data_IF_731130390743
#
_entry.id   IF_731130390743
#
_cell.length_a   1.000
_cell.length_b   1.000
_cell.length_c   1.000
_cell.angle_alpha   90.00
_cell.angle_beta   90.00
_cell.angle_gamma   90.00
#
_symmetry.space_group_name_H-M   'P 1'
#
loop_
_entity.id
_entity.type
_entity.pdbx_description
1 polymer ?
#
# COMPACT_ATOMS: atom_id res chain seq x y z
N UNK A 1 35.88 -9.31 16.64
CA UNK A 1 34.63 -8.27 16.86
C UNK A 1 35.07 -6.74 16.74
N UNK A 2 34.70 -6.35 15.48
CA UNK A 2 34.22 -5.52 15.01
C UNK A 2 33.50 -4.41 15.48
N UNK A 3 34.05 -3.00 15.94
CA UNK A 3 32.57 -2.27 16.94
C UNK A 3 32.02 -2.30 16.14
N UNK A 4 30.59 -1.80 16.63
CA UNK A 4 29.13 -1.05 16.01
C UNK A 4 30.19 0.49 16.27
N UNK A 5 29.81 1.00 14.85
CA UNK A 5 29.97 2.27 15.19
C UNK A 5 29.47 2.67 15.43
N UNK A 6 29.96 3.99 16.20
CA UNK A 6 29.49 4.60 17.66
C UNK A 6 28.70 5.98 16.77
N UNK A 7 28.47 6.10 15.62
CA UNK A 7 27.61 6.93 14.41
C UNK A 7 26.36 6.61 14.66
N UNK A 8 25.52 8.18 14.67
CA UNK A 8 24.43 7.97 14.06
C UNK A 8 24.09 7.96 13.01
N UNK A 9 22.74 7.31 12.83
CA UNK A 9 21.96 7.31 11.45
C UNK A 9 20.52 7.84 11.25
N UNK A 10 20.84 8.35 9.58
CA UNK A 10 19.82 9.33 9.04
C UNK A 10 19.24 8.57 8.01
N UNK A 11 17.84 8.02 8.16
CA UNK A 11 17.45 7.46 7.57
C UNK A 11 16.18 7.96 6.57
N UNK A 12 16.11 8.15 5.59
CA UNK A 12 15.50 8.54 4.43
C UNK A 12 14.40 7.61 3.49
N UNK A 13 13.13 8.06 3.55
CA UNK A 13 12.55 6.60 2.80
C UNK A 13 11.56 7.41 1.59
N UNK A 14 12.04 6.91 0.70
CA UNK A 14 11.16 7.14 -0.68
C UNK A 14 9.84 6.34 -0.37
N UNK A 15 8.31 7.09 0.06
CA UNK A 15 8.15 5.49 0.39
C UNK A 15 7.03 5.44 -0.94
N UNK A 16 6.54 6.00 -1.97
CA UNK A 16 6.30 5.63 -3.44
C UNK A 16 7.34 4.35 -4.04
N UNK A 17 8.30 5.01 -4.00
CA UNK A 17 9.16 4.22 -4.70
C UNK A 17 9.29 2.69 -3.73
N UNK A 18 9.46 2.75 -2.81
CA UNK A 18 9.36 1.10 -1.57
C UNK A 18 8.09 0.53 -1.82
N UNK A 19 7.52 1.64 -1.96
CA UNK A 19 5.80 0.84 -1.78
C UNK A 19 5.51 0.07 -3.57
N UNK A 20 5.66 0.78 -4.09
CA UNK A 20 5.76 0.52 -5.17
C UNK A 20 6.52 -0.99 -5.61
N UNK A 21 7.59 -0.74 -5.64
CA UNK A 21 8.51 -2.18 -5.45
C UNK A 21 8.45 -3.10 -4.57
N UNK A 22 7.76 -3.13 -3.86
CA UNK A 22 7.66 -4.31 -2.97
C UNK A 22 6.03 -5.43 -3.57
N UNK A 23 5.07 -4.03 -4.05
CA UNK A 23 3.70 -4.67 -4.57
C UNK A 23 4.24 -4.89 -6.06
N UNK A 24 5.53 -4.62 -6.98
CA UNK A 24 5.77 -5.34 -7.96
C UNK A 24 6.45 -6.79 -7.94
N UNK A 25 7.43 -6.63 -6.43
CA UNK A 25 8.37 -7.79 -6.92
C UNK A 25 7.92 -8.49 -6.02
N UNK A 26 7.36 -8.69 -5.07
CA UNK A 26 6.81 -9.24 -3.79
C UNK A 26 5.19 -9.75 -3.49
N UNK A 27 4.38 -8.62 -4.17
CA UNK A 27 3.27 -8.73 -3.89
C UNK A 27 2.79 -8.38 -2.77
N UNK A 28 2.97 -7.90 -2.24
CA UNK A 28 3.20 -7.14 -0.76
C UNK A 28 3.12 -5.50 -0.33
N UNK A 29 2.44 -5.30 0.70
CA UNK A 29 3.01 -4.08 1.08
C UNK A 29 4.00 -4.05 2.16
N UNK A 30 4.92 -3.14 2.17
CA UNK A 30 6.34 -3.03 3.16
C UNK A 30 5.72 -2.61 4.76
N UNK A 31 6.40 -3.70 5.57
CA UNK A 31 6.39 -3.75 6.79
C UNK A 31 7.43 -2.44 7.62
N UNK A 32 6.56 -1.22 7.77
CA UNK A 32 7.18 -0.56 8.76
C UNK A 32 8.19 -0.45 9.48
N UNK A 33 7.48 -1.35 10.20
CA UNK A 33 8.60 -1.67 11.33
C UNK A 33 10.19 -2.47 11.26
N UNK A 34 9.76 -3.23 9.91
CA UNK A 34 11.04 -4.08 9.35
C UNK A 34 11.87 -3.12 8.38
N UNK A 35 11.42 -1.85 8.34
CA UNK A 35 11.94 -0.69 7.40
C UNK A 35 12.88 0.46 8.59
N UNK A 36 12.30 0.30 9.83
CA UNK A 36 13.12 0.95 10.73
C UNK A 36 14.13 0.37 11.75
N UNK A 37 13.75 -0.86 11.74
CA UNK A 37 14.83 -1.94 11.90
C UNK A 37 15.90 -2.32 11.33
N UNK A 38 15.79 -2.54 9.62
CA UNK A 38 17.19 -2.27 8.63
C UNK A 38 18.03 -1.72 8.96
N UNK A 39 17.63 0.15 9.46
CA UNK A 39 18.39 1.05 9.15
C UNK A 39 18.95 1.02 10.84
N UNK A 40 18.24 0.32 12.11
CA UNK A 40 18.90 -0.10 12.95
C UNK A 40 20.38 -0.68 12.82
N UNK A 41 20.47 -1.44 12.03
CA UNK A 41 21.41 -1.94 12.23
C UNK A 41 23.13 -2.00 11.88
N UNK A 42 22.76 -0.37 11.26
CA UNK A 42 23.50 0.12 10.68
C UNK A 42 23.91 1.19 11.56
N UNK A 43 23.56 1.55 12.95
CA UNK A 43 23.91 2.03 13.89
C UNK A 43 22.34 2.57 14.89
N UNK A 44 22.18 3.75 15.64
CA UNK A 44 21.18 4.50 16.40
C UNK A 44 20.95 5.50 15.10
N UNK A 45 19.49 5.27 14.84
CA UNK A 45 18.58 5.94 14.12
C UNK A 45 18.27 7.35 14.80
N UNK A 46 18.78 8.42 14.88
CA UNK A 46 18.46 9.48 14.92
C UNK A 46 17.52 10.36 14.49
N UNK A 47 17.84 10.13 13.09
CA UNK A 47 16.71 10.88 12.21
C UNK A 47 15.93 10.11 11.19
N UNK A 48 14.55 10.04 11.01
CA UNK A 48 14.18 8.94 10.56
C UNK A 48 13.22 9.85 9.63
N UNK A 49 12.63 9.87 8.50
CA UNK A 49 11.99 10.37 7.23
C UNK A 49 11.22 9.84 6.28
N UNK A 50 10.33 9.60 6.11
CA UNK A 50 9.05 8.87 4.74
C UNK A 50 8.75 10.12 4.23
N UNK A 51 8.23 10.00 2.94
CA UNK A 51 8.21 11.18 1.73
C UNK A 51 7.43 10.69 0.95
N UNK A 52 6.14 10.97 1.22
CA UNK A 52 5.27 10.64 -0.24
C UNK A 52 3.87 11.56 -0.42
N UNK A 53 2.52 11.61 -1.05
CA UNK A 53 1.74 11.84 -1.09
C UNK A 53 0.50 11.09 0.17
N UNK A 54 0.64 10.93 1.05
CA UNK A 54 -0.14 10.53 2.05
C UNK A 54 -1.52 10.50 1.47
N UNK A 55 -2.25 11.38 1.16
CA UNK A 55 -3.71 11.22 0.39
C UNK A 55 -4.01 10.00 -0.59
N UNK A 56 -2.71 9.50 -1.07
CA UNK A 56 -3.09 8.30 -2.23
C UNK A 56 -2.50 6.76 -1.20
N UNK A 57 -2.18 7.23 0.15
CA UNK A 57 -2.10 5.95 0.92
C UNK A 57 -2.88 5.61 1.98
N UNK A 58 -3.28 4.25 2.60
CA UNK A 58 -4.07 4.05 3.01
C UNK A 58 -3.65 4.55 4.29
N UNK A 59 -4.87 5.01 5.18
CA UNK A 59 -4.54 5.68 6.73
C UNK A 59 -3.17 4.92 7.86
N UNK A 60 -3.57 3.70 7.66
CA UNK A 60 -2.79 2.48 8.56
C UNK A 60 -0.83 3.31 8.51
N UNK A 61 -1.02 3.47 7.21
CA UNK A 61 0.44 3.70 6.84
C UNK A 61 1.33 4.74 7.66
N UNK A 62 0.45 6.02 7.15
CA UNK A 62 0.91 7.04 7.97
C UNK A 62 1.20 6.35 9.59
N UNK A 63 -0.18 6.02 10.42
CA UNK A 63 -0.31 5.57 11.78
C UNK A 63 0.97 4.76 12.16
N UNK A 64 1.67 3.55 10.92
CA UNK A 64 2.63 2.93 11.30
C UNK A 64 4.14 3.50 11.01
N UNK A 65 4.14 4.58 10.03
CA UNK A 65 4.96 5.77 10.13
C UNK A 65 5.38 6.03 11.49
N UNK A 66 4.35 6.79 12.22
CA UNK A 66 4.16 8.09 13.51
C UNK A 66 4.75 6.78 14.82
N UNK A 67 3.96 5.53 14.81
CA UNK A 67 4.35 4.52 15.89
C UNK A 67 5.75 4.02 15.66
N UNK A 68 6.41 3.53 14.74
CA UNK A 68 7.94 3.62 14.58
C UNK A 68 8.67 4.60 14.44
N UNK A 69 8.54 5.91 14.94
CA UNK A 69 9.14 7.08 15.11
C UNK A 69 9.76 7.16 13.72
N UNK A 70 9.00 7.42 13.04
CA UNK A 70 9.76 7.73 11.46
C UNK A 70 8.38 8.67 10.99
N UNK A 71 9.44 10.14 11.03
CA UNK A 71 8.66 11.35 10.74
C UNK A 71 8.16 11.45 9.25
N UNK A 72 6.76 12.14 9.09
CA UNK A 72 5.88 11.68 7.75
C UNK A 72 6.23 13.40 7.10
N UNK A 73 6.80 13.17 6.50
CA UNK A 73 6.71 14.40 5.04
C UNK A 73 5.50 14.35 4.19
N UNK A 74 4.37 14.63 4.10
CA UNK A 74 2.98 14.86 3.69
C UNK A 74 3.73 15.60 2.37
N UNK A 75 3.43 15.07 1.16
CA UNK A 75 3.79 15.83 -0.15
C UNK A 75 2.79 15.92 -1.32
N UNK A 76 1.97 16.67 -1.41
CA UNK A 76 0.57 16.22 -2.37
C UNK A 76 1.51 16.80 -3.55
N UNK A 77 0.66 15.55 -4.40
CA UNK A 77 1.10 15.67 -6.01
C UNK A 77 0.18 16.78 -6.71
N UNK A 78 0.89 17.49 -7.29
CA UNK A 78 0.15 18.81 -8.23
C UNK A 78 -0.87 18.15 -9.56
N UNK A 79 -1.52 18.07 -9.89
CA UNK A 79 -1.93 17.73 -11.07
C UNK A 79 -2.35 19.03 -11.74
N UNK A 80 -2.04 18.87 -13.14
CA UNK A 80 -2.51 20.46 -14.08
C UNK A 80 -2.28 19.24 -15.27
N UNK A 81 -2.99 20.23 -15.65
CA UNK A 81 -3.86 20.00 -17.57
C UNK A 81 -2.41 21.08 -18.22
N UNK A 82 -1.54 20.07 -19.35
CA UNK A 82 -0.86 20.40 -20.01
C UNK A 82 -1.06 19.54 -21.72
N UNK A 83 -1.63 20.62 -22.25
CA UNK A 83 -1.74 19.64 -23.82
C UNK A 83 -3.42 19.11 -23.68
N UNK A 84 -4.59 19.53 -23.34
CA UNK A 84 -5.16 19.16 -23.06
C UNK A 84 -5.09 17.32 -22.12
N UNK A 85 -4.09 17.11 -21.70
CA UNK A 85 -3.73 16.08 -20.78
C UNK A 85 -3.27 16.30 -19.61
N UNK A 86 -4.12 15.55 -18.86
CA UNK A 86 -3.98 15.53 -17.00
C UNK A 86 -2.66 14.62 -17.25
N UNK A 87 -1.87 15.72 -16.11
CA UNK A 87 -0.36 15.53 -16.48
C UNK A 87 -0.20 15.41 -14.52
N UNK A 88 0.33 14.50 -13.51
CA UNK A 88 0.59 14.77 -12.43
C UNK A 88 2.36 14.92 -12.30
N UNK A 89 2.60 15.73 -11.23
CA UNK A 89 4.18 16.07 -10.69
C UNK A 89 4.23 15.73 -9.07
N UNK A 90 4.74 15.08 -8.69
CA UNK A 90 5.31 14.69 -7.80
C UNK A 90 6.29 15.41 -7.25
N UNK A 91 6.70 16.22 -5.64
CA UNK A 91 7.95 17.00 -5.26
C UNK A 91 8.41 16.20 -4.18
N UNK A 92 8.31 14.94 -3.95
CA UNK A 92 8.86 14.06 -2.63
C UNK A 92 10.35 14.01 -2.81
N UNK A 93 10.65 13.35 -4.00
CA UNK A 93 12.21 13.89 -4.35
C UNK A 93 13.20 14.63 -4.22
N UNK A 94 12.68 15.79 -4.67
CA UNK A 94 13.01 17.27 -4.05
C UNK A 94 12.91 17.46 -2.95
N UNK A 95 12.11 17.42 -1.74
CA UNK A 95 11.93 17.20 -0.84
C UNK A 95 12.83 16.19 0.08
N UNK A 96 12.96 15.52 -0.14
CA UNK A 96 13.94 13.83 0.50
C UNK A 96 15.50 14.62 0.21
N UNK A 97 15.66 15.23 -1.01
CA UNK A 97 17.01 15.51 -1.18
C UNK A 97 17.32 17.24 -0.40
N UNK A 98 16.56 17.94 -0.22
CA UNK A 98 17.14 19.16 0.50
C UNK A 98 17.15 18.57 2.23
N UNK A 99 15.95 17.70 2.72
CA UNK A 99 16.00 16.95 4.29
C UNK A 99 17.34 16.84 4.61
N UNK A 100 17.82 15.92 3.56
CA UNK A 100 19.68 15.47 3.27
C UNK A 100 20.85 15.75 3.09
N UNK A 101 20.51 17.03 2.42
CA UNK A 101 21.54 17.76 2.72
C UNK A 101 21.56 19.13 3.59
N UNK A 102 20.47 19.50 4.89
CA UNK A 102 19.95 19.79 5.73
C UNK A 102 20.62 18.96 6.98
N UNK A 103 20.42 17.65 7.09
CA UNK A 103 21.00 16.52 8.17
C UNK A 103 22.36 17.03 7.57
N UNK A 104 23.02 16.81 6.35
CA UNK A 104 24.31 16.78 6.78
C UNK A 104 24.79 18.11 7.05
N UNK A 105 24.47 19.35 6.55
CA UNK A 105 24.77 20.33 6.70
C UNK A 105 25.07 20.83 8.46
N UNK A 106 23.42 20.44 9.10
CA UNK A 106 23.07 20.55 10.50
C UNK A 106 23.83 19.44 11.70
N UNK A 107 23.66 18.43 11.44
CA UNK A 107 23.79 17.02 12.41
C UNK A 107 25.09 16.56 11.97
N UNK A 108 26.19 17.00 12.22
CA UNK A 108 27.46 16.37 11.87
C UNK A 108 27.63 14.96 12.80
N UNK A 109 26.68 14.61 13.88
CA UNK A 109 26.77 13.54 14.89
C UNK A 109 26.19 11.92 13.82
N UNK A 110 25.74 12.79 12.83
CA UNK A 110 25.08 11.67 11.47
C UNK A 110 25.87 11.31 10.72
N UNK A 111 26.70 10.37 11.22
CA UNK A 111 27.94 9.53 10.27
C UNK A 111 27.15 8.61 8.76
N UNK A 112 26.43 7.98 8.62
CA UNK A 112 25.88 6.83 8.41
C UNK A 112 24.19 7.45 7.53
N UNK A 113 24.10 7.45 6.13
CA UNK A 113 23.04 7.71 5.39
C UNK A 113 22.14 6.60 4.71
N UNK A 114 20.82 5.82 5.30
CA UNK A 114 20.29 4.87 4.63
C UNK A 114 19.47 5.72 3.78
N UNK A 115 19.45 5.33 2.87
CA UNK A 115 18.20 5.97 1.79
C UNK A 115 17.45 4.92 1.41
N UNK A 116 16.49 4.86 1.85
CA UNK A 116 15.99 3.62 0.90
C UNK A 116 14.87 4.41 -0.91
N UNK A 117 15.33 3.68 -1.29
CA UNK A 117 14.88 3.78 -3.19
C UNK A 117 15.56 3.47 -4.16
N UNK A 118 15.32 3.15 -4.92
CA UNK A 118 15.88 2.44 -5.91
C UNK A 118 16.20 3.75 -7.24
N UNK A 119 15.89 4.76 -6.97
CA UNK A 119 15.79 5.98 -7.97
C UNK A 119 17.43 6.44 -8.13
N UNK A 120 17.75 6.67 -9.25
CA UNK A 120 19.28 6.98 -9.68
C UNK A 120 19.33 8.77 -9.57
N UNK A 121 18.10 9.51 -9.39
CA UNK A 121 17.99 10.89 -9.15
C UNK A 121 19.01 11.34 -7.91
N UNK A 122 18.89 10.46 -6.99
CA UNK A 122 19.80 10.20 -5.93
C UNK A 122 21.39 10.33 -6.26
N UNK A 123 22.00 10.23 -6.95
CA UNK A 123 23.39 9.74 -7.34
C UNK A 123 24.15 10.45 -6.80
N UNK A 124 23.13 12.14 -7.19
CA UNK A 124 24.39 13.18 -6.96
C UNK A 124 24.59 14.13 -5.60
N UNK A 125 23.44 13.53 -4.85
CA UNK A 125 23.44 14.19 -3.52
C UNK A 125 24.40 12.94 -3.00
N UNK A 126 24.23 11.49 -2.93
CA UNK A 126 24.88 10.87 -2.40
C UNK A 126 26.64 10.99 -2.54
N UNK A 127 27.12 11.41 -3.95
CA UNK A 127 28.58 12.05 -4.14
C UNK A 127 29.03 12.88 -3.36
N UNK A 128 28.16 13.87 -3.27
CA UNK A 128 27.86 15.12 -2.81
C UNK A 128 28.49 14.91 -0.89
N UNK A 129 27.36 14.24 -0.62
CA UNK A 129 27.64 13.54 0.52
C UNK A 129 29.08 12.53 0.99
N UNK A 130 28.69 11.67 0.43
CA UNK A 130 30.33 11.13 0.67
C UNK A 130 31.57 11.89 0.29
N UNK A 131 31.80 12.59 -0.71
CA UNK A 131 33.23 13.62 -1.26
C UNK A 131 33.10 14.66 -0.27
N UNK A 132 32.13 15.38 0.30
CA UNK A 132 32.03 16.62 1.03
C UNK A 132 32.27 16.23 2.76
N UNK A 133 31.59 15.23 3.40
CA UNK A 133 31.09 15.45 4.26
C UNK A 133 31.75 13.85 5.02
N UNK A 134 32.31 13.15 3.94
CA UNK A 134 32.96 11.45 4.29
C UNK A 134 32.17 11.33 5.26
N UNK A 135 30.65 10.72 4.83
CA UNK A 135 29.53 10.42 5.07
C UNK A 135 29.37 8.87 4.32
N UNK A 136 29.08 7.71 5.12
CA UNK A 136 28.85 6.41 4.82
C UNK A 136 27.32 7.06 4.26
N UNK A 137 27.35 6.03 3.00
CA UNK A 137 25.91 5.58 2.53
C UNK A 137 25.50 4.68 1.83
N UNK A 138 24.60 4.35 2.38
CA UNK A 138 23.71 2.73 2.45
C UNK A 138 22.69 2.84 1.34
N UNK A 139 22.12 2.35 0.26
CA UNK A 139 21.12 2.49 -0.48
C UNK A 139 20.82 0.83 -0.07
N UNK A 140 18.90 1.37 0.82
CA UNK A 140 18.20 -0.04 0.93
C UNK A 140 16.96 0.50 0.08
N UNK A 141 16.81 -0.75 -0.87
CA UNK A 141 15.68 -1.28 -1.83
C UNK A 141 15.43 -2.33 -1.83
N UNK A 142 14.37 -2.59 -2.70
CA UNK A 142 14.21 -3.65 -3.32
C UNK A 142 15.11 -4.63 -3.94
N UNK A 143 15.52 -5.90 -4.13
CA UNK A 143 16.03 -6.90 -5.33
C UNK A 143 15.78 -6.43 -7.06
N UNK A 144 16.45 -5.85 -7.41
CA UNK A 144 16.28 -6.04 -9.32
C UNK A 144 15.16 -4.80 -9.42
N UNK A 145 14.98 -3.77 -8.47
CA UNK A 145 14.33 -2.69 -8.45
C UNK A 145 15.49 -1.36 -8.16
N UNK A 146 16.37 -1.49 -7.54
CA UNK A 146 17.49 -1.08 -7.89
C UNK A 146 18.49 -0.68 -9.27
N UNK A 147 18.72 0.57 -9.27
CA UNK A 147 19.25 1.43 -10.37
C UNK A 147 21.11 0.97 -9.52
N UNK A 148 21.70 0.33 -10.66
CA UNK A 148 23.01 0.10 -10.27
C UNK A 148 24.03 1.12 -10.13
N UNK A 149 23.89 2.18 -10.87
CA UNK A 149 24.95 3.41 -10.73
C UNK A 149 24.32 3.99 -9.34
N UNK A 150 23.06 3.80 -8.77
CA UNK A 150 23.10 4.36 -7.64
C UNK A 150 23.70 3.82 -6.69
N UNK A 151 23.44 2.36 -6.66
CA UNK A 151 24.80 1.42 -5.97
C UNK A 151 25.77 1.39 -6.14
N UNK A 152 26.11 2.27 -7.47
CA UNK A 152 28.02 2.38 -7.48
C UNK A 152 28.19 3.66 -6.70
N UNK A 153 27.70 4.77 -6.65
CA UNK A 153 27.66 5.82 -6.16
C UNK A 153 27.67 5.75 -4.48
N UNK A 154 27.02 4.91 -4.31
CA UNK A 154 27.22 4.65 -2.57
C UNK A 154 27.79 3.68 -2.23
N UNK A 155 28.25 3.15 -2.89
CA UNK A 155 29.42 2.01 -2.45
C UNK A 155 28.85 0.99 -1.55
N UNK A 156 27.76 0.88 -0.86
CA UNK A 156 26.90 -0.41 -0.02
C UNK A 156 25.51 -0.21 -0.50
N UNK A 157 25.21 -1.28 -0.41
CA UNK A 157 23.80 -1.52 -0.64
C UNK A 157 23.31 -2.13 0.48
N UNK A 158 21.79 -2.30 0.96
CA UNK A 158 21.69 -3.57 2.06
C UNK A 158 19.78 -3.71 1.42
N UNK A 159 20.06 -4.84 1.03
CA UNK A 159 18.87 -5.03 0.27
C UNK A 159 17.35 -5.50 1.31
N UNK A 160 16.02 -4.90 0.66
CA UNK A 160 14.82 -4.86 1.33
C UNK A 160 14.15 -6.12 1.04
N UNK A 161 14.53 -7.46 1.77
CA UNK A 161 13.46 -8.33 1.69
C UNK A 161 12.17 -8.84 2.37
N UNK A 162 11.24 -9.53 1.36
CA UNK A 162 9.85 -9.64 2.01
C UNK A 162 10.03 -10.11 3.67
N UNK A 163 10.13 -9.43 4.88
CA UNK A 163 9.75 -9.99 6.11
C UNK A 163 8.59 -11.07 5.34
N UNK A 164 8.53 -12.26 5.43
CA UNK A 164 7.78 -13.26 5.21
C UNK A 164 7.19 -12.82 6.80
N UNK A 165 5.75 -11.67 6.40
CA UNK A 165 5.02 -11.61 7.23
C UNK A 165 3.52 -13.15 6.49
N UNK A 166 3.28 -13.58 8.14
CA UNK A 166 2.55 -14.44 7.93
C UNK A 166 3.14 -16.21 6.65
N UNK A 167 3.18 -17.33 7.42
CA UNK A 167 2.72 -18.32 6.50
C UNK A 167 1.90 -17.98 5.84
N UNK A 168 1.95 -19.19 4.71
CA UNK A 168 0.93 -19.17 3.99
C UNK A 168 -0.97 -19.67 4.34
N UNK A 169 -0.14 -20.36 5.42
CA UNK A 169 -1.74 -20.48 6.85
C UNK A 169 -2.06 -19.35 7.48
N UNK A 170 -1.12 -18.25 7.65
CA UNK A 170 -1.78 -17.05 8.46
C UNK A 170 -2.02 -16.41 7.73
N UNK A 171 -1.39 -15.79 6.12
CA UNK A 171 -2.22 -15.28 5.04
C UNK A 171 -3.84 -15.80 4.78
N UNK A 172 -3.51 -17.36 5.14
CA UNK A 172 -5.28 -17.65 4.17
C UNK A 172 -6.17 -17.56 5.25
N UNK A 173 -5.96 -17.51 6.68
CA UNK A 173 -6.43 -17.28 7.41
C UNK A 173 -7.35 -16.10 8.05
N UNK A 174 -6.19 -14.60 7.00
CA UNK A 174 -6.68 -14.03 7.14
C UNK A 174 -7.71 -13.37 6.06
N UNK A 175 -7.50 -13.80 5.26
CA UNK A 175 -7.92 -14.00 3.68
C UNK A 175 -9.46 -14.44 3.83
N UNK A 176 -9.84 -16.11 4.63
CA UNK A 176 -10.95 -16.50 5.07
C UNK A 176 -11.80 -15.36 5.62
N UNK A 177 -11.12 -14.59 6.84
CA UNK A 177 -12.14 -14.17 7.58
C UNK A 177 -12.33 -12.77 7.23
N UNK A 178 -11.66 -11.93 6.06
CA UNK A 178 -12.10 -11.16 5.08
C UNK A 178 -13.65 -11.59 4.57
N UNK A 179 -12.98 -13.06 3.74
CA UNK A 179 -14.22 -13.61 2.43
C UNK A 179 -15.36 -13.69 3.22
N UNK A 180 -15.23 -14.46 5.02
CA UNK A 180 -16.79 -14.58 5.75
C UNK A 180 -16.95 -13.06 5.79
N UNK A 181 -16.25 -11.75 6.14
CA UNK A 181 -16.81 -10.43 6.77
C UNK A 181 -17.79 -10.13 5.96
N UNK A 182 -16.94 -10.31 4.06
CA UNK A 182 -17.68 -9.74 3.20
C UNK A 182 -19.51 -10.08 3.05
N UNK A 183 -18.94 -11.81 2.95
CA UNK A 183 -20.74 -12.60 3.00
C UNK A 183 -21.35 -12.64 3.86
N UNK A 184 -21.13 -11.74 5.51
CA UNK A 184 -22.04 -11.79 6.48
C UNK A 184 -22.66 -10.41 6.56
N UNK A 185 -22.31 -9.30 5.49
CA UNK A 185 -21.88 -7.76 6.35
C UNK A 185 -22.63 -7.15 4.97
N UNK A 186 -23.62 -6.39 5.07
CA UNK A 186 -23.96 -5.29 4.13
C UNK A 186 -23.58 -4.03 5.11
N UNK A 187 -22.65 -3.19 4.11
CA UNK A 187 -22.08 -2.12 4.42
C UNK A 187 -23.34 -0.95 4.23
N UNK A 188 -23.57 0.11 5.08
CA UNK A 188 -24.61 1.13 5.02
C UNK A 188 -24.57 1.69 3.43
N UNK A 189 -23.74 1.55 2.83
CA UNK A 189 -23.72 2.02 1.39
C UNK A 189 -24.60 1.08 0.38
N UNK A 190 -24.77 -0.45 0.58
CA UNK A 190 -25.35 -0.91 0.14
C UNK A 190 -24.40 -2.15 -0.68
N UNK A 191 -23.13 -1.91 -0.84
CA UNK A 191 -22.43 -2.21 -1.93
C UNK A 191 -20.64 -2.46 -1.36
N UNK A 192 -20.04 -2.92 -1.28
CA UNK A 192 -18.36 -2.84 -1.07
C UNK A 192 -17.72 -2.77 -1.90
N UNK A 193 -16.70 -1.46 -1.26
CA UNK A 193 -15.64 -1.30 -2.12
C UNK A 193 -14.56 -1.59 -1.81
N UNK A 194 -12.75 -1.82 -2.47
CA UNK A 194 -12.13 -1.88 -2.01
C UNK A 194 -11.48 -1.16 -0.51
N UNK A 195 -11.37 -0.02 -0.37
CA UNK A 195 -11.64 0.91 0.83
C UNK A 195 -12.30 0.30 1.91
N UNK A 196 -13.33 0.02 1.64
CA UNK A 196 -14.35 0.02 2.89
C UNK A 196 -14.12 -1.16 3.42
N UNK A 197 -13.62 -2.58 2.61
CA UNK A 197 -13.44 -3.74 2.91
C UNK A 197 -12.29 -3.90 3.64
N UNK A 198 -11.07 -3.05 3.30
CA UNK A 198 -10.05 -2.71 4.22
C UNK A 198 -9.96 -2.26 5.79
N UNK A 199 -10.86 -0.96 5.64
CA UNK A 199 -11.65 -0.16 6.54
C UNK A 199 -12.52 -0.98 8.12
N UNK A 200 -12.98 -2.31 7.05
CA UNK A 200 -13.93 -3.02 8.45
C UNK A 200 -13.22 -3.94 8.47
N UNK A 201 -12.46 -4.45 7.87
CA UNK A 201 -11.06 -5.80 8.14
C UNK A 201 -10.62 -5.13 9.14
N UNK A 202 -10.07 -4.01 9.53
CA UNK A 202 -9.21 -3.44 10.82
C UNK A 202 -10.19 -3.10 11.76
N UNK A 203 -11.48 -2.95 11.82
CA UNK A 203 -12.65 -2.69 12.97
C UNK A 203 -12.75 -4.13 13.62
N UNK A 204 -11.94 -3.73 15.42
CA UNK A 204 -11.70 -5.29 16.06
C UNK A 204 -13.01 -5.80 16.38
N UNK A 205 -13.92 -5.54 16.17
CA UNK A 205 -15.50 -6.33 16.46
C UNK A 205 -15.92 -7.01 14.91
N UNK A 206 -15.02 -6.81 14.33
CA UNK A 206 -15.40 -7.81 12.80
C UNK A 206 -14.39 -9.22 12.89
N UNK A 207 -13.56 -9.30 14.07
CA UNK A 207 -12.69 -10.42 14.40
C UNK A 207 -11.78 -10.69 12.97
N UNK A 208 -11.38 -10.08 12.07
CA UNK A 208 -10.33 -10.00 11.15
C UNK A 208 -9.18 -10.48 12.07
N UNK A 209 -8.50 -11.65 12.12
CA UNK A 209 -7.51 -11.92 12.48
C UNK A 209 -5.65 -10.75 11.68
N UNK A 210 -4.93 -10.77 12.21
CA UNK A 210 -3.59 -10.36 12.14
C UNK A 210 -3.96 -8.53 12.05
N UNK A 211 -2.43 -8.71 11.70
CA UNK A 211 -1.79 -6.73 11.39
C UNK A 211 -2.88 -6.15 10.76
N UNK A 212 -2.56 -4.83 10.64
CA UNK A 212 -2.91 -3.90 9.33
C UNK A 212 -2.14 -4.41 8.18
N UNK A 213 -0.70 -4.60 7.83
CA UNK A 213 -0.52 -4.70 6.68
C UNK A 213 -1.16 -6.18 6.19
N UNK A 214 -1.09 -7.34 7.13
CA UNK A 214 -1.45 -8.55 6.90
C UNK A 214 -3.14 -8.58 6.15
N UNK A 215 -3.71 -7.07 6.54
CA UNK A 215 -5.14 -7.08 5.91
C UNK A 215 -5.09 -7.15 4.73
N UNK A 216 -4.47 -5.65 4.40
CA UNK A 216 -4.28 -4.99 3.14
C UNK A 216 -3.28 -6.07 2.27
N UNK A 217 -2.12 -6.65 2.85
CA UNK A 217 -1.82 -8.08 2.16
C UNK A 217 -2.79 -9.13 1.39
N UNK A 218 -3.84 -8.97 2.42
CA UNK A 218 -5.09 -10.44 2.04
C UNK A 218 -5.64 -9.94 0.95
N UNK A 219 -6.18 -8.51 1.08
CA UNK A 219 -7.52 -8.07 -0.05
C UNK A 219 -6.35 -7.86 -1.47
N UNK A 220 -5.12 -7.57 -1.20
CA UNK A 220 -4.33 -7.74 -2.46
C UNK A 220 -4.45 -8.58 -3.14
N UNK A 221 -4.24 -9.75 -1.96
CA UNK A 221 -4.47 -11.21 -2.77
C UNK A 221 -5.35 -11.45 -3.15
N UNK A 222 -6.61 -11.36 -2.85
CA UNK A 222 -8.35 -11.76 -3.30
C UNK A 222 -8.03 -11.07 -3.93
N UNK A 223 -8.05 -10.09 -4.83
CA UNK A 223 -7.77 -9.57 -5.99
C UNK A 223 -7.41 -10.18 -7.15
N UNK A 224 -5.86 -10.17 -6.40
CA UNK A 224 -5.28 -10.74 -7.61
C UNK A 224 -5.36 -12.05 -8.04
N UNK A 225 -5.88 -13.24 -6.91
CA UNK A 225 -6.41 -14.74 -7.25
C UNK A 225 -7.86 -15.04 -8.09
N UNK A 226 -8.40 -13.59 -8.14
CA UNK A 226 -9.92 -13.67 -8.52
C UNK A 226 -11.17 -13.85 -7.06
N UNK A 227 -10.99 -13.67 -6.26
CA UNK A 227 -11.84 -14.02 -5.06
C UNK A 227 -12.58 -13.06 -4.64
N UNK A 228 -12.14 -11.62 -5.03
CA UNK A 228 -12.72 -10.29 -5.18
C UNK A 228 -12.54 -9.62 -6.58
N UNK A 229 -13.58 -9.91 -7.48
CA UNK A 229 -14.67 -9.02 -9.02
C UNK A 229 -14.54 -7.39 -8.31
N UNK A 230 -13.47 -6.61 -9.24
CA UNK A 230 -14.39 -5.35 -9.54
C UNK A 230 -15.23 -5.15 -10.60
N UNK A 231 -16.61 -4.38 -10.45
CA UNK A 231 -17.20 -3.62 -11.32
C UNK A 231 -17.79 -2.61 -11.25
N UNK A 232 -17.48 -1.29 -12.29
CA UNK A 232 -17.71 -0.09 -12.58
C UNK A 232 -19.04 -0.32 -12.83
N UNK A 233 -19.79 0.90 -11.91
CA UNK A 233 -21.53 1.06 -11.56
C UNK A 233 -21.37 2.79 -11.37
N UNK A 234 -22.65 3.17 -12.28
CA UNK A 234 -22.92 4.31 -12.26
C UNK A 234 -23.80 4.66 -11.27
N UNK A 235 -23.45 5.76 -10.06
CA UNK A 235 -24.55 6.17 -9.22
C UNK A 235 -25.08 7.41 -9.41
N UNK A 236 -26.28 8.00 -8.98
CA UNK A 236 -26.83 8.98 -9.14
C UNK A 236 -25.98 10.38 -9.44
N UNK A 237 -24.53 10.20 -8.52
CA UNK A 237 -23.88 11.25 -8.67
C UNK A 237 -22.51 11.16 -9.13
N UNK A 238 -21.74 9.91 -9.10
CA UNK A 238 -20.68 9.69 -9.94
C UNK A 238 -20.58 7.96 -10.25
N UNK A 239 -19.67 7.77 -11.12
CA UNK A 239 -19.19 6.54 -11.46
C UNK A 239 -18.21 6.01 -9.86
N UNK A 240 -18.54 4.57 -9.75
CA UNK A 240 -17.77 3.91 -8.50
C UNK A 240 -17.53 2.43 -8.77
N UNK A 241 -16.20 2.30 -8.23
CA UNK A 241 -15.84 0.76 -8.54
C UNK A 241 -16.08 -0.04 -7.25
N UNK A 242 -17.18 -1.10 -7.71
CA UNK A 242 -17.57 -1.95 -6.25
C UNK A 242 -17.26 -3.22 -6.20
N UNK A 243 -16.67 -3.85 -5.29
CA UNK A 243 -16.03 -5.19 -5.28
C UNK A 243 -17.21 -6.37 -4.51
N UNK A 244 -16.74 -7.67 -5.04
CA UNK A 244 -17.45 -8.32 -4.82
C UNK A 244 -16.82 -9.53 -4.16
N UNK A 245 -17.45 -10.52 -3.89
CA UNK A 245 -16.49 -11.80 -3.57
C UNK A 245 -16.93 -12.91 -4.98
N UNK A 246 -15.90 -13.35 -5.53
CA UNK A 246 -16.65 -14.40 -6.52
C UNK A 246 -17.04 -15.85 -6.17
N UNK A 247 -18.28 -15.85 -6.11
CA UNK A 247 -19.07 -16.90 -5.19
C UNK A 247 -19.00 -18.22 -6.19
N UNK A 248 -18.05 -18.32 -7.16
CA UNK A 248 -17.82 -19.56 -8.29
C UNK A 248 -16.84 -19.75 -8.37
N UNK A 249 -15.49 -19.11 -7.80
CA UNK A 249 -14.15 -19.35 -7.43
C UNK A 249 -14.16 -20.67 -6.37
N UNK A 250 -13.46 -21.67 -6.41
CA UNK A 250 -13.47 -22.95 -5.78
C UNK A 250 -13.24 -22.58 -4.23
N UNK A 251 -12.26 -21.56 -4.20
CA UNK A 251 -11.54 -21.15 -2.81
C UNK A 251 -12.96 -20.56 -1.96
N UNK A 252 -13.42 -19.69 -2.83
CA UNK A 252 -14.71 -18.46 -1.94
C UNK A 252 -15.74 -19.98 -1.67
N UNK A 253 -16.10 -21.00 -2.78
CA UNK A 253 -17.38 -21.73 -2.53
C UNK A 253 -16.79 -22.79 -1.16
N UNK A 254 -15.33 -23.30 -0.75
CA UNK A 254 -14.65 -23.85 0.40
C UNK A 254 -15.27 -22.93 1.63
N UNK A 255 -14.53 -21.82 1.90
CA UNK A 255 -14.66 -20.91 2.72
C UNK A 255 -16.29 -20.76 3.27
N UNK A 256 -16.72 -20.57 2.60
CA UNK A 256 -18.48 -19.86 2.71
C UNK A 256 -18.96 -21.32 2.92
N UNK A 257 -18.99 -22.69 2.31
CA UNK A 257 -19.36 -23.99 2.49
C UNK A 257 -18.45 -24.47 4.22
N UNK A 258 -17.65 -24.43 4.11
CA UNK A 258 -16.83 -24.58 5.39
C UNK A 258 -17.28 -24.06 7.06
N UNK A 259 -17.65 -22.17 6.64
CA UNK A 259 -18.49 -21.82 7.95
C UNK A 259 -20.05 -21.45 7.88
N UNK A 260 -20.55 -22.82 7.51
CA UNK A 260 -22.27 -23.51 7.18
C UNK A 260 -22.92 -22.10 6.61
N UNK A 261 -22.44 -21.19 5.43
CA UNK A 261 -23.13 -19.82 5.01
C UNK A 261 -23.75 -19.93 3.86
N UNK A 262 -24.16 -21.26 3.44
CA UNK A 262 -24.63 -21.92 2.19
C UNK A 262 -25.65 -21.34 2.10
N UNK A 263 -26.51 -20.87 2.13
CA UNK A 263 -27.70 -20.99 1.04
C UNK A 263 -28.66 -19.61 0.82
N UNK A 264 -28.65 -18.48 2.23
CA UNK A 264 -29.56 -17.18 1.93
C UNK A 264 -28.73 -16.09 1.12
N UNK A 265 -29.35 -15.92 -0.28
CA UNK A 265 -28.83 -14.77 -0.84
C UNK A 265 -29.39 -13.79 -0.68
N UNK A 266 -28.03 -12.73 0.28
CA UNK A 266 -27.74 -11.57 0.93
C UNK A 266 -29.31 -10.96 0.32
N UNK A 267 -29.72 -9.84 1.06
CA UNK A 267 -30.76 -9.07 0.24
C UNK A 267 -29.90 -7.73 -0.24
N UNK A 268 -29.86 -7.58 -1.35
CA UNK A 268 -29.22 -6.53 -2.38
C UNK A 268 -30.12 -4.86 -2.13
N UNK A 269 -28.85 -3.95 -1.60
CA UNK A 269 -29.01 -3.05 -1.74
C UNK A 269 -28.92 -2.21 -2.94
N UNK A 270 -30.18 -1.37 -3.37
CA UNK A 270 -29.68 -0.49 -4.78
C UNK A 270 -28.44 0.74 -4.69
N UNK A 271 -27.65 0.69 -5.49
CA UNK A 271 -26.28 1.59 -5.94
C UNK A 271 -26.91 2.83 -5.94
N UNK A 272 -27.91 3.04 -6.48
CA UNK A 272 -28.63 4.90 -6.66
C UNK A 272 -29.30 5.21 -5.48
N UNK A 273 -30.31 4.54 -4.79
CA UNK A 273 -30.90 5.03 -3.47
C UNK A 273 -30.71 4.07 -2.38
N UNK A 274 -29.87 3.19 -2.00
CA UNK A 274 -29.54 2.53 -1.09
C UNK A 274 -30.84 2.11 -0.79
N UNK A 275 -31.67 1.98 -1.14
CA UNK A 275 -33.38 0.85 -0.54
C UNK A 275 -32.71 -0.64 -0.69
N UNK A 276 -33.26 -1.21 0.50
CA UNK A 276 -32.87 -2.81 0.66
C UNK A 276 -33.70 -3.50 -0.50
N UNK A 277 -33.29 -4.20 -1.14
CA UNK A 277 -34.14 -5.41 -2.00
C UNK A 277 -33.94 -6.69 -1.50
N UNK A 278 -35.25 -7.43 -2.07
CA UNK A 278 -35.16 -9.18 -1.52
C UNK A 278 -33.86 -9.72 -2.91
N UNK A 279 -33.51 -10.63 -2.09
CA UNK A 279 -32.36 -11.40 -2.41
C UNK A 279 -33.06 -11.86 -4.19
N UNK A 280 -32.10 -11.64 -5.49
CA UNK A 280 -32.44 -11.77 -6.26
C UNK A 280 -33.52 -11.22 -7.18
N UNK A 281 -33.76 -9.94 -6.60
CA UNK A 281 -34.31 -9.12 -7.15
C UNK A 281 -33.47 -8.25 -8.48
N UNK A 282 -34.27 -8.34 -9.85
CA UNK A 282 -33.39 -7.81 -10.32
C UNK A 282 -33.87 -6.26 -11.20
N UNK A 283 -34.51 -5.79 -10.21
CA UNK A 283 -34.66 -4.09 -10.30
C UNK A 283 -35.21 -3.56 -8.42
N UNK A 284 -34.95 -2.70 -8.62
CA UNK A 284 -34.74 -1.84 -7.37
C UNK A 284 -36.78 -1.49 -6.99
N UNK A 285 -36.76 -1.73 -5.88
CA UNK A 285 -38.47 -1.53 -5.38
C UNK A 285 -38.45 -0.08 -5.33
N UNK A 286 -37.39 0.75 -4.67
CA UNK A 286 -37.93 2.31 -4.67
C UNK A 286 -37.81 3.56 -5.93
N UNK A 287 -36.58 3.09 -6.52
CA UNK A 287 -36.06 3.51 -8.00
C UNK A 287 -36.52 3.46 -9.22
N UNK A 288 -36.71 1.75 -8.90
CA UNK A 288 -37.19 1.11 -10.09
C UNK A 288 -35.83 0.67 -11.36
N UNK A 289 -34.69 1.10 -10.69
CA UNK A 289 -33.17 0.91 -11.45
C UNK A 289 -32.77 -0.59 -11.21
N UNK A 290 -31.88 -1.23 -12.42
CA UNK A 290 -31.61 -2.41 -12.85
C UNK A 290 -30.55 -2.86 -11.65
N UNK A 291 -30.64 -3.83 -10.77
CA UNK A 291 -29.85 -4.50 -9.96
C UNK A 291 -28.51 -4.67 -10.40
N UNK A 292 -29.00 -5.80 -12.08
CA UNK A 292 -27.86 -6.55 -12.59
C UNK A 292 -26.71 -5.78 -13.23
N UNK A 293 -27.03 -4.25 -13.52
CA UNK A 293 -26.27 -3.70 -14.93
C UNK A 293 -24.65 -3.15 -14.04
N UNK A 294 -23.51 -4.56 -13.79
CA UNK A 294 -22.54 -4.10 -13.63
C UNK A 294 -21.74 -4.68 -14.89
N UNK A 295 -21.00 -3.73 -14.85
CA UNK A 295 -19.74 -3.97 -16.34
C UNK A 295 -18.34 -4.80 -15.53
N UNK A 296 -17.82 -5.59 -15.76
CA UNK A 296 -16.31 -6.15 -15.20
C UNK A 296 -15.33 -4.96 -15.76
N UNK A 297 -14.53 -4.78 -14.67
CA UNK A 297 -13.17 -4.27 -15.32
C UNK A 297 -12.30 -5.36 -16.03
N UNK A 298 -12.06 -4.68 -17.13
CA UNK A 298 -11.44 -5.40 -17.90
C UNK A 298 -9.87 -5.29 -17.73
N UNK A 299 -8.90 -6.24 -17.69
CA UNK A 299 -7.26 -5.82 -16.80
C UNK A 299 -6.69 -4.83 -17.99
N UNK A 300 -7.25 -3.86 -18.81
CA UNK A 300 -7.04 -3.34 -19.84
C UNK A 300 -6.70 -1.81 -19.01
N UNK A 301 -7.42 -1.87 -18.09
CA UNK A 301 -7.62 -0.21 -17.55
C UNK A 301 -6.75 -0.18 -15.83
N UNK A 302 -6.36 -1.31 -15.71
CA UNK A 302 -5.46 -1.67 -14.56
C UNK A 302 -3.77 -1.15 -15.11
N UNK A 303 -3.43 -0.63 -16.31
CA UNK A 303 -2.03 -0.43 -16.56
C UNK A 303 -2.03 0.73 -17.61
N UNK A 304 -1.73 1.76 -17.42
CA UNK A 304 -0.80 2.57 -18.08
C UNK A 304 -0.68 3.23 -17.06
N UNK A 305 0.91 2.45 -16.05
CA UNK A 305 2.16 3.99 -15.65
C UNK A 305 1.97 5.07 -16.72
N UNK A 306 1.86 6.10 -16.92
CA UNK A 306 2.21 7.39 -17.71
C UNK A 306 3.77 6.84 -18.01
N UNK A 307 4.45 6.85 -18.92
CA UNK A 307 5.83 7.15 -19.37
C UNK A 307 6.23 9.24 -18.91
#
# INVERSE_FOLDING_TARGET
MEGAGTGEVGLFIDLENIRYSFLNVYQIEPNVSALIEKARKHGRVSVAMAYADFSEHPQWVRRSLDVAGIAVRDIPVRRFIRDGQERMKSSADLHMLMDIMETALDRPQVTTYVLMTGDSDYIRVITWIRNRFDKRVIISGVPGTISSDLVAAAGESDHLEAVQGATGEALNAVVEAIALMVKRALPPTGFWTVKLIDQWSRDRRNGVPGSDPDKSNAISHMLRNGLLRRYKTVTDVREVTISELDETHPAVQRMVTGAGLEAEPLPVRCVQCTARNAAGATGCIACGAGLEQRVPETEADAETPAE
#
